data_IF_641429096351
#
_entry.id   IF_641429096351
#
_cell.length_a   1.000
_cell.length_b   1.000
_cell.length_c   1.000
_cell.angle_alpha   90.00
_cell.angle_beta   90.00
_cell.angle_gamma   90.00
#
_symmetry.space_group_name_H-M   'P 1'
#
loop_
_entity.id
_entity.type
_entity.pdbx_description
1 polymer ?
#
# COMPACT_ATOMS: atom_id res chain seq x y z
N UNK A 1 7.35 4.04 -7.88
CA UNK A 1 6.46 4.70 -6.93
C UNK A 1 6.35 4.02 -5.69
N UNK A 2 7.42 2.81 -5.40
CA UNK A 2 7.14 2.13 -4.49
C UNK A 2 8.15 2.51 -3.10
N UNK A 3 8.79 3.59 -3.47
CA UNK A 3 9.77 4.18 -1.93
C UNK A 3 8.96 4.59 -1.08
N UNK A 4 7.58 5.52 -1.61
CA UNK A 4 6.59 6.20 -1.26
C UNK A 4 5.47 4.99 0.12
N UNK A 5 5.24 3.62 -0.79
CA UNK A 5 4.14 2.98 -0.06
C UNK A 5 5.14 2.42 1.39
N UNK A 6 6.73 1.82 1.02
CA UNK A 6 7.59 1.64 1.97
C UNK A 6 7.55 3.01 3.29
N UNK A 7 7.56 3.93 2.93
CA UNK A 7 8.32 4.82 3.81
C UNK A 7 6.47 5.10 4.80
N UNK A 8 5.43 5.18 4.14
CA UNK A 8 3.85 4.75 4.41
C UNK A 8 3.76 4.10 5.55
N UNK A 9 4.05 2.47 5.20
CA UNK A 9 4.28 1.61 6.01
C UNK A 9 5.18 1.24 6.79
N UNK A 10 5.96 2.23 6.94
CA UNK A 10 7.31 1.90 7.78
C UNK A 10 7.48 3.24 8.55
N UNK A 11 6.59 4.13 8.41
CA UNK A 11 7.18 5.42 9.22
C UNK A 11 7.20 5.39 10.58
N UNK A 12 7.04 4.23 11.11
CA UNK A 12 6.76 4.31 12.46
C UNK A 12 8.23 4.14 13.41
N UNK A 13 9.00 2.94 12.63
CA UNK A 13 10.15 2.72 12.60
C UNK A 13 11.31 3.80 12.61
N UNK A 14 10.83 4.73 12.25
CA UNK A 14 12.11 5.64 11.77
C UNK A 14 11.27 6.60 12.91
N UNK A 15 12.05 7.06 13.85
CA UNK A 15 11.86 8.38 14.91
C UNK A 15 11.97 9.65 13.96
N UNK A 16 12.31 10.39 13.06
CA UNK A 16 12.26 11.27 12.11
C UNK A 16 11.28 11.67 11.00
N UNK A 17 10.96 12.93 10.84
CA UNK A 17 9.94 13.40 10.24
C UNK A 17 10.64 12.89 8.36
N UNK A 18 9.68 11.70 8.00
CA UNK A 18 9.89 11.88 6.83
C UNK A 18 9.15 12.70 5.67
N UNK A 19 10.00 13.25 4.67
CA UNK A 19 9.61 13.81 3.74
C UNK A 19 9.89 13.24 1.94
N UNK A 20 8.72 13.13 1.85
CA UNK A 20 8.88 12.71 0.49
C UNK A 20 8.91 13.55 -0.94
N UNK A 21 10.11 14.09 -1.44
CA UNK A 21 10.34 14.80 -2.46
C UNK A 21 10.16 13.74 -3.78
N UNK A 22 8.89 14.30 -4.49
CA UNK A 22 8.64 13.98 -5.89
C UNK A 22 8.90 15.31 -6.68
N UNK A 23 9.60 15.41 -8.16
CA UNK A 23 9.44 16.15 -9.15
C UNK A 23 8.82 15.27 -10.15
N UNK A 24 7.99 16.08 -11.02
CA UNK A 24 8.11 15.88 -12.30
C UNK A 24 8.00 17.16 -12.76
N UNK A 25 9.06 17.23 -14.58
CA UNK A 25 9.35 18.66 -14.97
C UNK A 25 9.75 19.80 -14.07
N UNK A 26 9.26 20.69 -13.68
CA UNK A 26 9.29 21.80 -13.23
C UNK A 26 8.62 21.85 -11.69
N UNK A 27 7.75 20.83 -11.70
CA UNK A 27 6.73 20.88 -10.10
C UNK A 27 7.48 20.03 -9.30
N UNK A 28 8.18 20.99 -8.50
CA UNK A 28 8.53 20.00 -7.14
C UNK A 28 7.51 20.02 -6.01
N UNK A 29 7.28 18.31 -5.45
CA UNK A 29 6.21 18.91 -4.56
C UNK A 29 7.09 17.46 -2.94
N UNK A 30 6.70 18.20 -1.99
CA UNK A 30 7.17 17.36 -1.08
C UNK A 30 5.83 16.97 0.06
N UNK A 31 5.65 16.10 0.19
CA UNK A 31 4.56 15.46 1.19
C UNK A 31 5.29 14.66 2.00
N UNK A 32 4.99 15.59 3.59
CA UNK A 32 5.21 14.81 4.72
C UNK A 32 4.28 13.46 5.00
N UNK A 33 5.41 12.44 4.50
CA UNK A 33 5.02 11.13 5.04
C UNK A 33 4.32 11.07 6.71
N UNK A 34 5.27 11.49 7.58
CA UNK A 34 4.92 11.33 9.13
C UNK A 34 3.69 12.06 9.37
N UNK A 35 3.18 13.36 8.65
CA UNK A 35 1.86 13.53 8.57
C UNK A 35 0.94 12.72 8.01
N UNK A 36 0.95 12.64 7.08
CA UNK A 36 0.05 11.46 6.57
C UNK A 36 0.05 10.14 6.87
N UNK A 37 1.05 9.27 7.32
CA UNK A 37 0.66 7.99 8.12
C UNK A 37 -0.37 8.44 9.44
N UNK A 38 0.07 9.52 9.97
CA UNK A 38 -1.24 9.95 11.05
C UNK A 38 -2.43 9.81 10.33
N UNK A 39 -2.42 10.44 9.61
CA UNK A 39 -4.43 10.29 9.35
C UNK A 39 -4.74 9.07 9.09
N UNK A 40 -3.88 7.79 8.84
CA UNK A 40 -3.94 6.81 8.42
C UNK A 40 -3.95 6.01 9.80
N UNK A 41 -4.95 4.32 10.26
CA UNK A 41 -4.90 3.50 10.68
C UNK A 41 -3.49 2.72 10.47
N UNK A 42 -2.90 2.40 11.39
CA UNK A 42 -1.36 0.84 10.68
C UNK A 42 -2.59 -0.02 9.84
N UNK A 43 -3.17 -0.66 10.13
CA UNK A 43 -3.74 -1.39 9.55
C UNK A 43 -4.41 -0.94 7.84
N UNK A 44 -4.47 -0.13 7.60
CA UNK A 44 -4.62 0.58 6.56
C UNK A 44 -3.52 0.94 5.61
N UNK A 45 -2.44 1.09 6.21
CA UNK A 45 -0.87 1.37 6.14
C UNK A 45 -0.42 0.56 5.37
N UNK A 46 -0.25 -1.00 6.25
CA UNK A 46 -0.24 -2.40 6.12
C UNK A 46 -0.83 -3.19 4.83
N UNK A 47 -1.80 -2.66 4.61
CA UNK A 47 -3.15 -3.48 3.58
C UNK A 47 -2.67 -2.50 2.04
N UNK A 48 -2.13 -1.00 2.09
CA UNK A 48 -1.93 -0.46 1.19
C UNK A 48 -0.49 -0.61 0.35
N UNK A 49 0.38 -1.08 1.21
CA UNK A 49 1.51 -1.85 0.39
C UNK A 49 1.29 -2.74 0.16
N UNK A 50 0.49 -3.93 0.27
CA UNK A 50 -0.04 -5.03 -0.07
C UNK A 50 -0.80 -4.69 -1.32
N UNK A 51 -1.57 -3.89 -1.71
CA UNK A 51 -2.13 -4.00 -2.13
C UNK A 51 -1.93 -2.68 -3.65
N UNK A 52 -0.45 -1.94 -3.36
CA UNK A 52 0.73 -1.61 -4.06
C UNK A 52 1.15 -2.86 -5.23
N UNK A 53 2.13 -3.98 -4.21
CA UNK A 53 1.84 -5.38 -5.01
C UNK A 53 1.06 -5.52 -6.48
N UNK A 54 -0.13 -5.81 -5.97
CA UNK A 54 -1.56 -6.29 -6.47
C UNK A 54 -2.06 -5.36 -7.76
N UNK A 55 -1.71 -3.88 -7.49
CA UNK A 55 -2.38 -3.06 -8.62
C UNK A 55 -1.12 -2.61 -9.58
N UNK A 56 0.21 -3.53 -9.51
CA UNK A 56 1.27 -2.85 -10.27
C UNK A 56 1.80 -2.20 -10.32
N UNK A 57 3.30 -2.51 -9.67
CA UNK A 57 4.63 -1.76 -10.44
C UNK A 57 5.30 -1.54 -11.89
N UNK A 58 4.04 -0.54 -12.54
CA UNK A 58 4.73 -0.39 -13.94
C UNK A 58 4.38 -1.64 -14.57
N UNK A 59 4.27 -2.91 -14.67
CA UNK A 59 5.03 -4.34 -15.57
C UNK A 59 3.56 -4.70 -15.43
N UNK A 60 2.58 -5.12 -14.45
CA UNK A 60 1.71 -6.08 -14.07
C UNK A 60 0.25 -5.96 -13.46
N UNK A 61 -0.39 -5.44 -13.88
CA UNK A 61 -1.67 -5.39 -12.73
C UNK A 61 -2.67 -6.71 -13.00
N UNK A 62 -2.77 -7.18 -11.37
CA UNK A 62 -3.59 -8.03 -11.14
C UNK A 62 -5.16 -8.07 -11.29
N UNK A 63 -5.54 -6.86 -11.08
CA UNK A 63 -7.10 -6.02 -11.66
C UNK A 63 -7.53 -5.82 -12.90
N UNK A 64 -7.53 -6.34 -13.33
CA UNK A 64 -8.45 -6.21 -14.97
C UNK A 64 -9.34 -5.25 -14.58
N UNK A 65 -9.32 -3.86 -15.43
CA UNK A 65 -10.44 -3.36 -15.41
C UNK A 65 -10.94 -2.83 -13.84
N UNK A 66 -9.41 -2.78 -13.31
CA UNK A 66 -9.66 -1.56 -11.66
C UNK A 66 -8.32 -0.85 -11.91
N UNK A 67 -8.95 0.36 -11.86
CA UNK A 67 -7.48 1.32 -11.56
C UNK A 67 -7.16 1.24 -10.25
N UNK A 68 -5.99 1.93 -9.66
CA UNK A 68 -5.20 2.20 -8.40
C UNK A 68 -6.52 2.78 -7.54
N UNK A 69 -6.77 3.97 -8.06
CA UNK A 69 -8.20 4.94 -7.20
C UNK A 69 -9.17 3.67 -6.81
N UNK A 70 -9.25 3.15 -7.80
CA UNK A 70 -10.91 2.63 -7.48
C UNK A 70 -10.47 1.30 -6.38
N UNK A 71 -9.05 0.30 -6.72
CA UNK A 71 -9.11 -0.03 -5.97
C UNK A 71 -8.52 0.42 -4.63
N UNK A 72 -8.07 1.36 -3.95
CA UNK A 72 -8.02 2.21 -2.84
C UNK A 72 -8.86 2.47 -2.26
N UNK A 73 -10.24 3.12 -2.78
CA UNK A 73 -11.33 3.22 -2.34
C UNK A 73 -12.17 1.82 -2.23
N UNK A 74 -11.88 1.03 -2.42
CA UNK A 74 -12.20 -0.70 -2.20
C UNK A 74 -11.84 -0.90 -0.76
N UNK A 75 -10.57 -0.81 -1.06
CA UNK A 75 -9.73 -1.03 0.52
C UNK A 75 -9.73 -0.30 1.51
N UNK A 76 -10.75 1.37 1.35
CA UNK A 76 -10.81 2.09 2.49
C UNK A 76 -12.21 1.82 2.93
N UNK A 77 -13.20 1.35 1.85
CA UNK A 77 -14.64 1.42 2.77
C UNK A 77 -14.53 0.05 3.39
N UNK A 78 -14.06 -0.88 3.24
CA UNK A 78 -14.39 -2.06 3.62
C UNK A 78 -13.18 -2.86 4.68
N UNK A 79 -13.45 -3.32 5.51
CA UNK A 79 -12.67 -4.06 6.68
C UNK A 79 -11.95 -5.10 6.66
N UNK A 80 -12.57 -5.96 6.04
CA UNK A 80 -12.78 -7.25 5.17
C UNK A 80 -11.74 -7.48 4.33
N UNK A 81 -11.28 -6.28 3.17
CA UNK A 81 -10.08 -6.25 2.35
C UNK A 81 -9.36 -5.40 3.48
N UNK A 82 -9.42 -4.45 4.11
CA UNK A 82 -8.03 -4.22 5.01
C UNK A 82 -7.51 -5.36 5.74
N UNK A 83 -8.31 -6.34 6.16
CA UNK A 83 -7.65 -7.47 6.90
C UNK A 83 -7.13 -8.56 6.22
N UNK A 84 -7.59 -8.63 5.00
CA UNK A 84 -6.91 -9.40 4.01
C UNK A 84 -5.52 -9.35 3.45
N UNK A 85 -5.56 -7.57 3.02
CA UNK A 85 -4.15 -7.10 2.55
C UNK A 85 -3.33 -7.05 3.74
N UNK A 86 -3.73 -7.22 4.96
CA UNK A 86 -2.65 -6.34 5.89
C UNK A 86 -2.10 -7.59 6.17
N UNK A 87 -2.43 -8.77 5.96
CA UNK A 87 -2.27 -10.01 6.22
C UNK A 87 -1.13 -10.65 5.64
N UNK A 88 -1.29 -9.66 4.18
CA UNK A 88 -0.37 -10.49 2.81
C UNK A 88 0.93 -10.12 2.80
N UNK A 89 2.08 -11.33 3.11
CA UNK A 89 3.57 -11.38 3.53
C UNK A 89 3.54 -11.60 5.09
N UNK A 90 2.79 -11.60 5.70
CA UNK A 90 3.19 -11.42 7.06
C UNK A 90 3.02 -13.24 7.56
N UNK A 91 2.28 -14.29 6.33
CA UNK A 91 2.64 -15.31 7.04
C UNK A 91 3.90 -15.82 6.35
N UNK A 92 4.14 -16.93 7.51
CA UNK A 92 4.98 -17.89 6.70
C UNK A 92 5.03 -19.18 6.35
N UNK A 93 3.98 -19.60 5.85
CA UNK A 93 3.54 -20.76 5.86
C UNK A 93 2.42 -21.03 4.72
N UNK A 94 2.80 -21.11 3.32
CA UNK A 94 2.21 -21.81 2.27
C UNK A 94 1.39 -23.06 2.61
N UNK A 95 0.46 -23.45 3.53
CA UNK A 95 0.08 -24.45 3.92
C UNK A 95 -0.59 -24.92 2.73
N UNK A 96 -0.13 -26.09 1.92
CA UNK A 96 -0.80 -26.02 -0.13
C UNK A 96 -2.56 -26.35 0.17
N UNK A 97 -3.04 -25.93 1.07
CA UNK A 97 -4.77 -26.96 0.87
C UNK A 97 -5.60 -25.60 0.51
N UNK A 98 -5.01 -24.09 0.14
CA UNK A 98 -6.15 -22.87 -0.53
C UNK A 98 -5.78 -22.72 -1.53
N UNK A 99 -5.25 -23.48 -2.81
CA UNK A 99 -4.91 -23.27 -3.63
C UNK A 99 -5.88 -23.89 -4.97
N UNK A 100 -7.02 -23.47 -4.10
CA UNK A 100 -8.05 -23.68 -5.12
C UNK A 100 -8.71 -22.39 -4.83
N UNK A 101 -8.47 -21.47 -6.38
CA UNK A 101 -9.58 -20.28 -6.65
C UNK A 101 -9.06 -19.69 -8.09
N UNK A 102 -9.45 -20.30 -8.84
CA UNK A 102 -9.92 -19.56 -10.28
C UNK A 102 -8.85 -19.66 -11.70
#
# INVERSE_FOLDING_TARGET
MYIFFLLLSFSDAISKPLIFDTSSGNNRRQLNITDLAATMSKQLRDAIISLHAFTGCDSTSCFAGKDKLKALKMLQGDQDHQDTFSRIGTLETISGQDMQLI
#
